data_IF_477563997482
#
_entry.id   IF_477563997482
#
_cell.length_a   1.000
_cell.length_b   1.000
_cell.length_c   1.000
_cell.angle_alpha   90.00
_cell.angle_beta   90.00
_cell.angle_gamma   90.00
#
_symmetry.space_group_name_H-M   'P 1'
#
loop_
_entity.id
_entity.type
_entity.pdbx_description
1 polymer ?
#
# COMPACT_ATOMS: atom_id res chain seq x y z
N UNK A 1 55.37 25.04 -14.82
CA UNK A 1 53.67 24.84 -14.97
C UNK A 1 53.15 23.57 -14.65
N UNK A 2 52.06 23.67 -13.84
CA UNK A 2 51.60 22.25 -13.55
C UNK A 2 50.49 21.88 -14.90
N UNK A 3 50.02 20.88 -15.09
CA UNK A 3 49.33 20.18 -16.15
C UNK A 3 47.49 20.88 -15.49
N UNK A 4 46.97 21.01 -16.86
CA UNK A 4 45.50 21.07 -15.82
C UNK A 4 45.06 19.52 -15.06
N UNK A 5 44.26 20.25 -14.10
CA UNK A 5 43.43 19.39 -12.80
C UNK A 5 44.83 19.36 -12.05
N UNK A 6 45.88 19.51 -12.21
CA UNK A 6 47.16 20.13 -11.03
C UNK A 6 47.32 21.54 -10.91
N UNK A 7 47.41 21.76 -9.42
CA UNK A 7 48.25 23.09 -8.72
C UNK A 7 49.16 22.91 -7.64
N UNK A 8 50.08 23.79 -7.60
CA UNK A 8 50.92 23.75 -6.46
C UNK A 8 49.99 23.90 -4.82
N UNK A 9 49.01 24.05 -4.98
CA UNK A 9 47.86 24.46 -3.19
C UNK A 9 47.28 23.59 -3.30
N UNK A 10 46.71 22.76 -4.39
CA UNK A 10 45.83 21.71 -4.17
C UNK A 10 44.37 22.26 -4.54
N UNK A 11 44.08 23.44 -4.68
CA UNK A 11 42.63 24.28 -5.25
C UNK A 11 42.99 24.19 -6.71
N UNK A 12 41.61 24.64 -6.85
CA UNK A 12 41.47 24.62 -8.54
C UNK A 12 41.67 25.88 -9.56
N UNK A 13 41.54 27.16 -8.54
CA UNK A 13 42.19 28.24 -9.14
C UNK A 13 43.53 28.49 -8.14
N UNK A 14 43.94 27.63 -7.96
CA UNK A 14 45.78 27.61 -7.07
C UNK A 14 46.47 28.03 -8.37
N UNK A 15 47.88 28.42 -7.86
CA UNK A 15 48.77 28.58 -8.76
C UNK A 15 49.30 27.30 -9.92
N UNK A 16 49.19 27.66 -10.63
CA UNK A 16 50.21 26.55 -11.88
C UNK A 16 51.12 26.92 -11.94
N UNK A 17 51.41 28.16 -12.20
CA UNK A 17 53.01 28.46 -12.22
C UNK A 17 53.93 28.83 -11.12
N UNK A 18 55.36 28.49 -11.16
CA UNK A 18 56.15 28.81 -10.13
C UNK A 18 57.92 28.92 -10.94
N UNK A 19 58.33 29.61 -10.43
CA UNK A 19 60.09 29.90 -10.92
C UNK A 19 60.86 29.97 -9.78
N UNK A 20 61.76 29.10 -10.16
CA UNK A 20 63.09 28.18 -9.06
C UNK A 20 63.77 29.40 -9.78
N UNK A 21 64.50 30.19 -7.87
CA UNK A 21 65.35 30.94 -8.08
C UNK A 21 67.03 30.14 -8.10
N UNK A 22 67.81 31.24 -9.09
CA UNK A 22 69.42 30.68 -8.78
C UNK A 22 69.80 31.84 -7.53
N UNK A 23 70.48 30.55 -7.11
CA UNK A 23 71.43 31.03 -5.93
C UNK A 23 72.65 30.17 -5.61
N UNK A 24 73.40 31.24 -4.96
CA UNK A 24 74.75 30.77 -5.15
C UNK A 24 75.41 29.20 -4.84
N UNK A 25 74.28 28.08 -4.40
CA UNK A 25 74.34 26.72 -4.50
C UNK A 25 74.12 26.08 -5.46
N UNK A 26 73.26 26.55 -6.37
CA UNK A 26 72.24 26.12 -7.40
C UNK A 26 71.18 26.73 -7.74
N UNK A 27 70.33 25.78 -8.18
CA UNK A 27 68.69 25.97 -8.04
C UNK A 27 68.18 26.08 -6.92
N UNK A 28 66.81 27.06 -6.82
CA UNK A 28 66.33 26.81 -5.64
C UNK A 28 64.80 25.30 -5.75
N UNK A 29 64.51 24.64 -4.79
CA UNK A 29 63.78 23.09 -4.64
C UNK A 29 62.26 23.79 -5.67
N UNK A 30 61.91 22.66 -6.80
CA UNK A 30 60.97 22.75 -7.96
C UNK A 30 59.77 22.91 -6.69
N UNK A 31 59.00 23.55 -6.93
CA UNK A 31 57.63 23.06 -6.60
C UNK A 31 56.79 22.03 -6.77
N UNK A 32 56.06 21.35 -6.38
CA UNK A 32 55.47 20.20 -6.98
C UNK A 32 54.14 20.39 -7.17
N UNK A 33 53.74 20.38 -8.46
CA UNK A 33 52.31 19.84 -8.47
C UNK A 33 51.49 18.46 -7.83
N UNK A 34 50.45 18.99 -7.10
CA UNK A 34 49.53 17.98 -6.57
C UNK A 34 48.01 18.33 -7.47
N UNK A 35 47.12 17.20 -7.47
CA UNK A 35 46.02 16.95 -7.94
C UNK A 35 44.84 17.80 -6.73
N UNK A 36 44.10 18.76 -7.58
CA UNK A 36 43.24 19.77 -7.20
C UNK A 36 42.21 18.51 -6.29
N UNK A 37 41.97 18.80 -5.04
CA UNK A 37 41.18 18.70 -4.40
C UNK A 37 39.69 19.27 -3.83
N UNK A 38 38.56 17.80 -4.26
CA UNK A 38 37.29 18.41 -4.58
C UNK A 38 36.50 18.79 -2.75
N UNK A 39 37.10 17.71 -1.82
CA UNK A 39 36.46 17.53 -0.50
C UNK A 39 35.99 16.33 -0.10
N UNK A 40 35.89 15.96 0.77
CA UNK A 40 35.22 15.29 1.49
C UNK A 40 33.64 15.00 0.42
N UNK A 41 33.09 13.47 0.53
CA UNK A 41 31.91 12.90 -0.07
C UNK A 41 30.55 13.97 0.85
N UNK A 42 29.95 14.90 0.06
CA UNK A 42 28.99 15.43 0.81
C UNK A 42 27.98 14.75 0.93
N UNK A 43 27.03 15.00 2.04
CA UNK A 43 25.79 14.34 2.50
C UNK A 43 24.76 15.78 2.69
N UNK A 44 23.98 16.22 1.76
CA UNK A 44 22.92 17.47 1.68
C UNK A 44 21.91 16.42 2.62
N UNK A 45 21.48 16.32 3.63
CA UNK A 45 20.08 16.39 4.07
C UNK A 45 18.87 16.94 3.84
N UNK A 46 19.23 18.50 3.31
CA UNK A 46 18.36 19.21 2.88
C UNK A 46 17.69 18.83 1.21
N UNK A 47 18.72 18.82 0.62
CA UNK A 47 18.61 18.45 -0.88
C UNK A 47 18.13 17.30 -1.81
N UNK A 48 18.60 16.42 -0.95
CA UNK A 48 19.06 15.06 -1.43
C UNK A 48 18.92 13.88 -0.32
N UNK A 49 18.10 13.77 1.10
CA UNK A 49 18.53 13.25 2.37
C UNK A 49 18.49 11.60 2.57
N UNK A 50 18.18 10.67 1.09
CA UNK A 50 18.25 9.54 0.78
C UNK A 50 19.32 8.86 0.17
N UNK A 51 20.10 10.21 -0.35
CA UNK A 51 21.42 9.67 -1.40
C UNK A 51 22.70 9.29 0.38
N UNK A 52 22.55 8.37 0.44
CA UNK A 52 23.74 8.65 1.88
C UNK A 52 25.62 7.90 0.90
N UNK A 53 26.20 8.99 1.12
CA UNK A 53 27.61 8.30 0.55
C UNK A 53 28.24 7.00 1.43
N UNK A 54 29.07 6.34 1.03
CA UNK A 54 29.86 5.30 1.34
C UNK A 54 31.07 5.57 2.16
N UNK A 55 31.46 6.50 2.76
CA UNK A 55 32.75 7.10 3.05
C UNK A 55 32.66 8.89 3.32
N UNK A 56 32.67 9.24 4.49
CA UNK A 56 32.01 10.64 4.56
C UNK A 56 33.78 11.55 4.78
N UNK A 57 34.72 11.06 5.71
CA UNK A 57 35.82 11.25 6.11
C UNK A 57 37.18 11.60 5.19
N UNK A 58 36.86 11.24 4.13
CA UNK A 58 37.95 10.97 2.97
C UNK A 58 37.81 11.94 1.97
N UNK A 59 39.23 12.66 1.99
CA UNK A 59 39.06 13.99 0.71
C UNK A 59 39.26 13.04 -0.67
N UNK A 60 38.35 13.70 -1.58
CA UNK A 60 38.62 13.19 -2.92
C UNK A 60 39.63 14.21 -3.80
N UNK A 61 40.00 13.64 -4.60
CA UNK A 61 41.06 14.43 -5.68
C UNK A 61 40.55 14.24 -6.79
N UNK A 62 41.07 14.91 -8.22
CA UNK A 62 41.11 14.70 -9.30
C UNK A 62 41.37 13.26 -9.81
N UNK A 63 39.81 12.74 -10.31
CA UNK A 63 39.78 11.60 -10.61
C UNK A 63 38.89 10.62 -9.74
N UNK A 64 39.05 10.62 -8.72
CA UNK A 64 38.30 9.87 -7.12
C UNK A 64 36.79 10.38 -7.39
N UNK A 65 36.57 9.28 -7.10
CA UNK A 65 34.94 8.99 -7.07
C UNK A 65 34.46 8.94 -5.64
N UNK A 66 32.93 9.46 -5.57
CA UNK A 66 32.34 9.17 -4.46
C UNK A 66 31.11 8.04 -4.41
N UNK A 67 30.83 7.66 -4.19
CA UNK A 67 30.50 6.53 -4.03
C UNK A 67 28.43 6.49 -2.75
N UNK A 68 27.60 6.67 -3.48
CA UNK A 68 26.44 6.74 -3.24
C UNK A 68 25.07 5.74 -3.15
N UNK A 69 24.70 5.50 -1.78
CA UNK A 69 23.60 4.75 -2.06
C UNK A 69 22.38 5.03 -1.31
N UNK A 70 20.99 4.84 -2.36
CA UNK A 70 19.91 4.99 -1.42
C UNK A 70 19.22 4.60 -0.56
N UNK A 71 18.95 5.16 0.40
CA UNK A 71 18.06 4.47 1.73
C UNK A 71 17.23 3.61 1.30
N UNK A 72 17.21 2.70 1.79
CA UNK A 72 15.63 1.33 1.69
C UNK A 72 14.75 2.25 1.05
N UNK A 73 14.11 1.78 0.39
CA UNK A 73 12.50 2.60 -0.47
C UNK A 73 12.61 3.60 -1.42
N UNK A 74 14.43 3.39 -1.68
CA UNK A 74 14.46 4.75 -2.85
C UNK A 74 15.32 4.39 -4.20
N UNK A 75 15.37 4.74 -4.97
CA UNK A 75 16.06 4.56 -5.94
C UNK A 75 16.30 5.49 -7.55
N UNK A 76 16.91 5.15 -8.06
CA UNK A 76 17.45 6.48 -8.85
C UNK A 76 16.35 6.89 -10.27
N UNK A 77 15.16 5.56 -10.89
CA UNK A 77 14.30 5.35 -11.69
C UNK A 77 12.94 5.09 -10.74
N UNK A 78 12.55 5.02 -9.76
CA UNK A 78 11.64 5.30 -9.17
C UNK A 78 10.96 3.60 -8.99
N UNK A 79 12.24 2.27 -9.99
CA UNK A 79 12.13 1.15 -9.89
C UNK A 79 12.50 0.52 -9.06
N UNK A 80 11.58 -0.09 -7.93
CA UNK A 80 11.89 -1.20 -7.14
C UNK A 80 13.63 -2.32 -7.30
N UNK A 81 13.63 -1.87 -9.02
CA UNK A 81 14.73 -3.02 -9.59
C UNK A 81 15.31 -2.38 -10.11
N UNK A 82 15.41 -1.05 -10.06
CA UNK A 82 15.92 -0.15 -11.12
C UNK A 82 17.24 0.23 -9.75
N UNK A 83 18.83 0.76 -10.23
CA UNK A 83 19.18 0.97 -10.22
C UNK A 83 19.25 2.14 -8.78
N UNK A 84 19.67 1.69 -7.13
CA UNK A 84 20.28 2.12 -6.21
C UNK A 84 21.42 2.93 -5.96
N UNK A 85 22.01 3.02 -6.76
CA UNK A 85 23.71 3.66 -6.16
C UNK A 85 24.06 4.21 -7.60
N UNK A 86 24.57 5.41 -7.05
CA UNK A 86 25.35 6.03 -8.37
C UNK A 86 27.03 6.89 -7.59
N UNK A 87 27.79 7.02 -9.07
CA UNK A 87 28.73 7.47 -8.37
C UNK A 87 29.06 9.13 -8.96
N UNK A 88 29.54 9.75 -8.23
CA UNK A 88 30.67 11.08 -8.76
C UNK A 88 31.44 11.27 -8.65
N UNK A 89 32.04 12.40 -9.94
CA UNK A 89 33.68 12.26 -9.80
C UNK A 89 34.30 13.63 -9.62
N UNK A 90 35.00 13.45 -9.12
CA UNK A 90 35.57 14.95 -8.99
C UNK A 90 36.41 15.30 -10.27
N UNK A 91 35.92 16.90 -9.96
CA UNK A 91 36.50 17.00 -12.00
C UNK A 91 37.77 18.36 -11.28
N UNK A 92 38.60 18.93 -12.29
CA UNK A 92 39.13 19.26 -12.18
C UNK A 92 39.04 20.94 -12.08
N UNK A 93 37.43 21.55 -11.64
CA UNK A 93 37.06 22.52 -11.38
C UNK A 93 37.10 22.68 -9.54
N UNK A 94 37.33 21.24 -9.37
CA UNK A 94 37.04 20.88 -7.45
C UNK A 94 35.92 20.70 -7.07
N UNK A 95 34.99 20.37 -8.22
CA UNK A 95 33.46 20.43 -7.88
C UNK A 95 33.47 18.89 -8.22
N UNK A 96 32.28 18.31 -7.60
CA UNK A 96 31.53 16.49 -7.60
C UNK A 96 30.73 17.03 -9.30
N UNK A 97 30.87 15.80 -10.17
CA UNK A 97 30.01 15.98 -11.02
C UNK A 97 28.96 14.46 -10.93
N UNK A 98 27.60 14.61 -12.07
CA UNK A 98 26.84 13.49 -11.90
C UNK A 98 26.15 12.96 -10.80
N UNK A 99 25.50 14.49 -10.01
CA UNK A 99 24.91 14.70 -9.11
C UNK A 99 23.70 13.53 -9.20
N UNK A 100 23.11 12.97 -8.45
CA UNK A 100 21.68 12.11 -8.54
C UNK A 100 20.36 12.41 -7.96
N UNK A 101 19.38 11.92 -7.53
CA UNK A 101 18.32 11.98 -6.70
C UNK A 101 18.15 10.87 -6.40
N UNK A 102 17.61 10.35 -5.22
CA UNK A 102 16.95 8.87 -5.01
C UNK A 102 15.73 9.47 -4.68
N UNK A 103 15.01 9.00 -4.96
CA UNK A 103 13.57 9.26 -5.15
C UNK A 103 12.52 7.95 -5.11
N UNK A 104 11.29 7.95 -4.60
CA UNK A 104 11.24 6.79 -3.66
C UNK A 104 10.47 5.93 -4.62
N UNK A 105 10.38 4.46 -4.47
CA UNK A 105 9.81 3.37 -5.48
C UNK A 105 8.51 4.31 -5.88
N UNK A 106 7.75 3.54 -6.56
CA UNK A 106 6.47 3.61 -7.16
C UNK A 106 5.66 2.30 -7.31
N UNK A 107 5.30 1.87 -6.72
CA UNK A 107 4.02 0.80 -6.41
C UNK A 107 3.45 0.66 -7.75
N UNK A 108 3.18 -0.09 -8.47
CA UNK A 108 2.11 -0.02 -9.54
C UNK A 108 0.74 0.50 -8.80
N UNK A 109 -0.37 0.53 -10.21
CA UNK A 109 -1.75 0.75 -9.65
C UNK A 109 -2.00 -0.54 -8.81
N UNK A 110 -3.08 0.42 -7.20
CA UNK A 110 -3.03 -1.18 -6.54
C UNK A 110 -4.35 -1.95 -7.00
N UNK A 111 -4.17 -3.34 -7.12
CA UNK A 111 -5.13 -4.26 -7.68
C UNK A 111 -6.11 -4.34 -6.60
N UNK A 112 -7.39 -4.53 -7.40
CA UNK A 112 -8.59 -4.85 -6.86
C UNK A 112 -8.56 -6.00 -5.81
N UNK A 113 -9.43 -5.95 -4.58
CA UNK A 113 -9.93 -6.93 -3.54
C UNK A 113 -10.98 -7.22 -3.58
N UNK A 114 -10.92 -8.60 -3.51
CA UNK A 114 -12.81 -9.06 -3.53
C UNK A 114 -13.35 -8.41 -2.52
N UNK A 115 -14.43 -8.08 -2.69
CA UNK A 115 -15.62 -7.14 -1.80
C UNK A 115 -14.96 -6.17 -0.95
N UNK A 116 -14.32 -5.63 -1.64
CA UNK A 116 -13.64 -4.00 -1.29
C UNK A 116 -13.38 -3.40 -2.33
N UNK A 117 -13.67 -1.93 -2.57
CA UNK A 117 -13.19 -0.75 -3.51
C UNK A 117 -11.86 0.08 -3.06
N UNK A 118 -11.42 0.75 -3.98
CA UNK A 118 -10.38 1.35 -3.64
C UNK A 118 -10.89 2.58 -3.34
N UNK A 119 -10.12 3.37 -2.22
CA UNK A 119 -10.48 5.12 -2.02
C UNK A 119 -10.47 5.82 -2.10
N UNK A 120 -10.34 6.61 -3.11
CA UNK A 120 -9.35 7.99 -3.51
C UNK A 120 -8.88 8.19 -4.28
N UNK A 121 -7.85 9.10 -5.20
CA UNK A 121 -7.23 9.16 -6.64
C UNK A 121 -6.43 8.39 -6.59
N UNK A 122 -6.28 7.06 -5.91
CA UNK A 122 -4.66 6.37 -6.21
C UNK A 122 -5.38 5.27 -7.48
N UNK A 123 -6.69 5.27 -7.77
CA UNK A 123 -6.89 4.35 -8.62
C UNK A 123 -6.32 4.31 -10.17
N UNK A 124 -5.56 4.88 -10.55
CA UNK A 124 -5.47 5.11 -11.64
C UNK A 124 -3.97 5.59 -11.81
N UNK A 125 -3.31 5.74 -10.65
CA UNK A 125 -1.58 6.17 -10.82
C UNK A 125 -1.22 5.32 -9.43
N UNK A 126 0.38 4.41 -9.67
CA UNK A 126 1.01 4.53 -8.83
C UNK A 126 0.80 4.88 -7.01
N UNK A 127 1.51 4.44 -6.38
CA UNK A 127 1.66 4.87 -5.05
C UNK A 127 2.92 4.92 -4.61
N UNK A 128 4.14 5.75 -4.25
CA UNK A 128 4.98 5.65 -3.58
C UNK A 128 5.37 5.41 -2.59
N UNK A 129 6.70 5.06 -2.52
CA UNK A 129 6.78 4.07 -0.72
C UNK A 129 7.15 5.98 0.15
N UNK A 130 6.62 6.00 1.09
CA UNK A 130 6.31 4.85 1.82
C UNK A 130 4.23 5.10 2.13
N UNK A 131 4.07 5.25 1.53
CA UNK A 131 2.08 5.62 1.72
C UNK A 131 1.60 4.41 0.95
N UNK A 132 0.11 4.85 1.11
CA UNK A 132 -0.27 3.27 1.51
C UNK A 132 -1.88 3.74 0.54
N UNK A 133 -2.04 2.32 -0.01
CA UNK A 133 -3.79 2.22 -0.66
C UNK A 133 -4.61 2.04 0.56
N UNK A 134 -5.59 2.84 0.43
CA UNK A 134 -6.92 3.08 1.16
C UNK A 134 -8.15 1.99 0.51
N UNK A 135 -8.50 0.70 1.28
CA UNK A 135 -9.85 0.36 0.64
C UNK A 135 -10.88 0.53 1.48
N UNK A 136 -12.40 -0.12 1.52
CA UNK A 136 -13.26 0.30 1.98
C UNK A 136 -14.17 -1.20 1.53
N UNK A 137 -14.61 -1.91 2.90
CA UNK A 137 -15.12 -2.97 2.12
C UNK A 137 -16.43 -2.93 1.59
N UNK A 138 -17.08 -3.63 0.65
CA UNK A 138 -18.39 -3.17 -0.16
C UNK A 138 -19.68 -3.66 1.30
N UNK A 139 -20.48 -2.82 0.57
CA UNK A 139 -22.27 -3.01 1.33
C UNK A 139 -22.32 -4.91 1.69
N UNK A 140 -22.33 -4.93 2.76
CA UNK A 140 -22.75 -5.91 3.53
C UNK A 140 -21.54 -6.98 3.82
N UNK A 141 -20.34 -6.36 4.16
CA UNK A 141 -18.88 -6.80 4.08
C UNK A 141 -18.39 -6.15 5.10
N UNK A 142 -17.44 -6.46 6.05
CA UNK A 142 -16.38 -6.32 7.45
C UNK A 142 -14.89 -6.97 7.40
N UNK A 143 -14.28 -6.31 7.92
CA UNK A 143 -13.46 -7.24 7.94
C UNK A 143 -13.07 -8.33 9.02
N UNK A 144 -14.63 -8.27 9.96
CA UNK A 144 -14.05 -9.26 11.06
C UNK A 144 -15.21 -10.07 10.51
N UNK A 145 -16.62 -10.04 9.56
CA UNK A 145 -17.51 -10.22 9.54
C UNK A 145 -19.10 -9.81 10.44
N UNK A 146 -18.69 -9.30 11.26
CA UNK A 146 -19.87 -8.92 12.51
C UNK A 146 -20.52 -7.00 11.58
N UNK A 147 -21.54 -6.88 11.82
CA UNK A 147 -22.20 -5.63 11.11
C UNK A 147 -21.64 -4.14 11.39
N UNK A 148 -20.73 -4.15 12.92
CA UNK A 148 -20.23 -3.31 12.90
C UNK A 148 -18.55 -3.25 13.40
N UNK A 149 -18.30 -4.44 12.53
CA UNK A 149 -16.81 -4.54 12.31
C UNK A 149 -16.36 -3.33 11.27
N UNK A 150 -14.71 -3.45 11.13
CA UNK A 150 -14.71 -2.10 11.03
C UNK A 150 -14.11 -2.62 9.03
N UNK A 151 -14.43 -1.45 8.13
CA UNK A 151 -14.94 -1.89 6.94
C UNK A 151 -13.59 -1.21 6.25
N UNK A 152 -12.68 -0.34 6.51
CA UNK A 152 -11.41 0.21 6.13
C UNK A 152 -10.24 -0.10 6.36
N UNK A 153 -9.25 -0.43 5.66
CA UNK A 153 -7.82 -1.01 5.63
C UNK A 153 -7.51 -0.63 4.19
N UNK A 154 -5.64 -0.65 4.92
CA UNK A 154 -4.60 0.00 3.94
C UNK A 154 -3.61 -1.17 3.47
N UNK A 155 -2.94 -0.97 2.60
CA UNK A 155 -2.10 -1.71 1.88
C UNK A 155 -0.81 -0.76 1.50
N UNK A 156 -0.16 -0.81 2.52
CA UNK A 156 1.09 0.02 2.45
C UNK A 156 2.08 -0.15 0.93
N UNK A 157 2.84 0.33 0.13
CA UNK A 157 3.58 0.02 -0.60
C UNK A 157 5.09 0.03 0.12
N UNK A 158 5.74 -1.09 -0.60
CA UNK A 158 6.78 -1.47 -0.03
C UNK A 158 8.19 -1.46 -0.69
N UNK A 159 9.14 -0.85 -0.06
CA UNK A 159 10.19 -0.61 -0.74
C UNK A 159 10.45 -1.48 -2.08
N UNK A 160 10.17 -3.19 -2.15
CA UNK A 160 10.39 -4.12 -3.32
C UNK A 160 9.90 -3.53 -4.37
N UNK A 161 8.89 -2.59 -4.08
CA UNK A 161 7.38 -2.26 -5.24
C UNK A 161 6.28 -3.12 -4.82
N UNK A 162 6.03 -3.59 -3.96
CA UNK A 162 4.76 -4.55 -3.64
C UNK A 162 3.97 -3.54 -2.87
N UNK A 163 2.56 -4.09 -2.73
CA UNK A 163 2.12 -3.71 -1.65
C UNK A 163 2.02 -4.83 -0.87
N UNK A 164 1.86 -4.04 0.51
CA UNK A 164 1.50 -5.21 1.98
C UNK A 164 0.46 -6.36 1.36
N UNK A 165 0.32 -7.64 2.07
CA UNK A 165 -0.73 -8.05 2.29
C UNK A 165 -2.33 -7.56 2.49
N UNK A 166 -2.88 -7.71 1.60
CA UNK A 166 -4.34 -6.84 2.05
C UNK A 166 -5.33 -8.26 2.83
N UNK A 167 -6.13 -7.03 3.63
CA UNK A 167 -7.13 -7.90 4.36
C UNK A 167 -8.11 -8.32 3.35
N UNK A 168 -9.12 -9.32 4.01
CA UNK A 168 -9.99 -10.02 3.39
C UNK A 168 -11.16 -9.58 4.03
N UNK A 169 -12.30 -8.80 3.12
CA UNK A 169 -13.74 -8.80 4.02
C UNK A 169 -14.23 -9.80 3.80
N UNK A 170 -15.29 -9.79 5.16
CA UNK A 170 -16.12 -11.32 5.21
C UNK A 170 -17.36 -10.40 5.51
N UNK A 171 -18.49 -11.38 4.83
CA UNK A 171 -19.62 -11.15 4.60
C UNK A 171 -20.17 -11.28 5.41
N UNK A 172 -21.04 -10.18 6.47
CA UNK A 172 -22.00 -9.76 7.44
C UNK A 172 -22.91 -10.80 7.99
N UNK A 173 -22.55 -12.00 9.15
CA UNK A 173 -23.43 -12.30 10.01
C UNK A 173 -24.66 -12.02 9.91
N UNK A 174 -25.80 -12.45 9.98
CA UNK A 174 -26.87 -12.83 10.72
C UNK A 174 -27.14 -13.35 11.75
N UNK A 175 -26.18 -14.53 12.19
CA UNK A 175 -26.28 -15.98 12.90
C UNK A 175 -27.30 -16.59 12.44
N UNK A 176 -27.89 -18.03 13.55
CA UNK A 176 -29.03 -18.54 12.82
C UNK A 176 -30.32 -17.85 12.85
N UNK A 177 -31.08 -18.63 12.43
CA UNK A 177 -32.57 -18.02 12.47
C UNK A 177 -33.08 -17.98 13.14
N UNK A 178 -34.50 -17.26 13.89
CA UNK A 178 -34.70 -17.45 14.90
C UNK A 178 -35.92 -18.75 14.50
N UNK A 179 -35.83 -19.49 15.50
CA UNK A 179 -36.79 -20.63 15.73
C UNK A 179 -38.64 -20.25 15.56
N UNK A 180 -39.69 -20.75 14.81
CA UNK A 180 -41.03 -20.23 14.67
C UNK A 180 -41.68 -21.33 15.16
N UNK A 181 -42.20 -20.93 16.26
CA UNK A 181 -43.37 -22.07 16.26
C UNK A 181 -44.52 -22.83 14.93
N UNK A 182 -44.35 -23.69 15.06
CA UNK A 182 -45.24 -24.66 14.13
C UNK A 182 -44.52 -24.15 12.76
N UNK A 183 -43.30 -23.95 12.71
CA UNK A 183 -42.49 -23.88 11.03
C UNK A 183 -41.12 -25.04 11.23
N UNK A 184 -41.22 -24.86 10.14
CA UNK A 184 -39.60 -25.62 9.88
C UNK A 184 -38.43 -24.94 8.62
N UNK A 185 -36.96 -25.17 9.39
CA UNK A 185 -36.44 -24.36 8.12
C UNK A 185 -35.04 -24.42 8.52
N UNK A 186 -34.01 -24.42 7.81
CA UNK A 186 -32.59 -25.24 7.69
C UNK A 186 -31.80 -24.15 9.47
N UNK A 187 -31.70 -24.43 10.14
CA UNK A 187 -30.60 -23.79 11.39
C UNK A 187 -29.31 -23.30 11.29
N UNK A 188 -28.99 -23.23 9.88
CA UNK A 188 -27.35 -22.48 9.53
C UNK A 188 -27.83 -21.34 9.94
N UNK A 189 -26.13 -20.77 10.45
CA UNK A 189 -26.16 -19.42 10.24
C UNK A 189 -26.33 -19.09 8.76
N UNK A 190 -26.36 -17.87 8.58
CA UNK A 190 -26.96 -16.97 7.39
C UNK A 190 -25.74 -15.67 7.12
N UNK A 191 -25.27 -15.49 6.04
CA UNK A 191 -24.26 -14.51 5.83
C UNK A 191 -25.53 -13.56 4.69
N UNK A 192 -24.84 -12.29 4.67
CA UNK A 192 -25.06 -11.25 3.86
C UNK A 192 -25.34 -11.63 1.92
N UNK A 193 -26.59 -11.61 2.04
CA UNK A 193 -27.23 -12.41 0.87
C UNK A 193 -27.76 -13.50 1.16
N UNK A 194 -27.47 -14.17 1.78
CA UNK A 194 -28.00 -15.83 1.75
C UNK A 194 -29.36 -15.88 2.42
N UNK A 195 -30.21 -16.46 1.75
CA UNK A 195 -31.81 -17.10 2.59
C UNK A 195 -31.98 -17.91 2.96
N UNK A 196 -33.29 -18.07 4.00
CA UNK A 196 -33.85 -18.94 4.80
C UNK A 196 -35.23 -18.85 4.22
N UNK A 197 -35.70 -20.29 3.91
CA UNK A 197 -37.27 -20.57 3.79
C UNK A 197 -37.80 -21.18 4.95
N UNK A 198 -38.61 -20.72 5.43
CA UNK A 198 -39.55 -21.35 6.73
C UNK A 198 -40.78 -22.04 5.92
N UNK A 199 -41.40 -23.16 6.13
CA UNK A 199 -42.28 -24.07 5.96
C UNK A 199 -43.11 -23.99 7.23
N UNK A 200 -44.56 -23.89 7.27
CA UNK A 200 -45.31 -24.31 8.02
C UNK A 200 -46.02 -25.44 8.32
N UNK A 201 -45.77 -25.93 9.62
CA UNK A 201 -46.29 -27.72 9.78
C UNK A 201 -47.69 -27.71 9.33
N UNK A 202 -47.73 -28.98 8.81
CA UNK A 202 -49.77 -29.74 8.57
C UNK A 202 -50.61 -29.16 9.54
N UNK A 203 -51.06 -28.37 9.04
CA UNK A 203 -52.22 -27.97 9.93
C UNK A 203 -52.15 -26.57 10.15
N UNK A 204 -51.14 -25.72 9.51
CA UNK A 204 -51.21 -24.12 9.49
C UNK A 204 -50.78 -23.80 8.68
N UNK A 205 -50.85 -22.17 8.44
CA UNK A 205 -50.49 -21.50 7.06
C UNK A 205 -49.91 -19.90 7.30
N UNK A 206 -49.74 -18.92 7.11
CA UNK A 206 -49.23 -18.12 7.22
C UNK A 206 -50.87 -17.02 7.58
N UNK A 207 -51.42 -17.76 6.70
CA UNK A 207 -52.62 -16.10 6.83
C UNK A 207 -53.88 -17.36 7.98
N UNK A 208 -53.74 -18.33 8.21
CA UNK A 208 -54.89 -19.50 9.34
C UNK A 208 -55.75 -19.96 8.24
N UNK A 209 -56.06 -19.65 7.30
CA UNK A 209 -57.04 -20.32 6.17
C UNK A 209 -56.43 -21.29 5.12
N UNK A 210 -57.43 -22.12 5.25
CA UNK A 210 -56.97 -23.66 4.27
C UNK A 210 -56.44 -22.99 2.57
N UNK A 211 -55.56 -23.62 2.24
CA UNK A 211 -55.31 -23.41 0.78
C UNK A 211 -54.19 -22.25 0.63
N UNK A 212 -54.16 -21.47 1.30
CA UNK A 212 -53.14 -20.15 1.64
C UNK A 212 -51.22 -20.37 1.84
N UNK A 213 -50.72 -19.38 1.34
CA UNK A 213 -49.28 -19.84 1.42
C UNK A 213 -48.77 -20.25 3.05
N UNK A 214 -48.05 -20.91 3.07
CA UNK A 214 -47.75 -21.87 3.92
C UNK A 214 -45.87 -21.57 4.33
N UNK A 215 -45.10 -20.65 3.32
CA UNK A 215 -44.07 -19.87 3.30
C UNK A 215 -43.44 -19.00 3.22
N UNK A 216 -42.61 -18.70 4.09
CA UNK A 216 -42.28 -17.17 3.72
C UNK A 216 -40.02 -17.73 3.85
N UNK A 217 -40.08 -16.62 3.27
CA UNK A 217 -38.03 -16.44 2.91
C UNK A 217 -37.99 -14.81 3.66
N UNK A 218 -36.67 -15.12 4.03
CA UNK A 218 -36.07 -14.35 4.53
C UNK A 218 -34.62 -13.66 4.39
N UNK A 219 -34.02 -12.89 4.28
CA UNK A 219 -32.49 -12.87 3.08
C UNK A 219 -31.80 -12.25 4.90
N UNK A 220 -30.82 -12.30 4.59
CA UNK A 220 -29.49 -11.90 5.30
C UNK A 220 -29.29 -10.54 5.05
N UNK A 221 -29.44 -9.32 5.51
CA UNK A 221 -29.01 -7.63 5.46
C UNK A 221 -27.98 -7.09 5.83
N UNK A 222 -27.19 -6.64 5.18
CA UNK A 222 -25.97 -5.75 5.42
C UNK A 222 -25.94 -5.13 7.02
N UNK A 223 -26.45 -4.86 7.55
CA UNK A 223 -27.13 -4.60 8.98
C UNK A 223 -26.70 -5.62 10.46
N UNK A 224 -26.83 -7.04 9.73
CA UNK A 224 -26.37 -7.89 10.09
C UNK A 224 -28.09 -8.78 11.02
N UNK A 225 -29.06 -8.05 10.38
CA UNK A 225 -30.28 -8.62 10.61
C UNK A 225 -30.93 -9.45 9.32
N UNK A 226 -32.37 -10.38 9.35
CA UNK A 226 -33.20 -10.66 8.95
C UNK A 226 -34.04 -10.38 7.88
N UNK A 227 -34.14 -9.68 6.71
CA UNK A 227 -34.80 -9.00 6.25
C UNK A 227 -36.13 -9.63 5.94
N UNK A 228 -37.25 -9.01 5.88
CA UNK A 228 -38.79 -9.86 5.11
C UNK A 228 -39.28 -10.15 6.08
N UNK A 229 -40.91 -10.60 6.16
CA UNK A 229 -41.50 -10.74 6.86
C UNK A 229 -41.23 -12.15 7.82
N UNK A 230 -41.74 -11.64 8.75
CA UNK A 230 -41.32 -12.48 10.17
C UNK A 230 -42.42 -13.59 9.94
N UNK A 231 -42.10 -15.18 9.56
CA UNK A 231 -43.40 -15.90 9.14
C UNK A 231 -44.31 -15.98 10.60
N UNK A 232 -45.17 -15.96 10.82
CA UNK A 232 -46.19 -16.58 11.87
C UNK A 232 -47.28 -17.96 11.19
N UNK A 233 -46.83 -18.83 11.87
CA UNK A 233 -48.00 -20.10 11.78
C UNK A 233 -48.80 -20.00 12.44
N UNK A 234 -50.21 -19.79 11.60
CA UNK A 234 -51.79 -20.19 12.43
C UNK A 234 -52.45 -21.31 11.51
N UNK A 235 -52.85 -21.98 12.75
CA UNK A 235 -53.77 -22.61 12.56
C UNK A 235 -54.88 -22.87 11.73
N UNK A 236 -55.04 -23.70 10.72
CA UNK A 236 -56.10 -23.53 9.76
C UNK A 236 -57.54 -23.67 10.40
N UNK A 237 -58.07 -22.72 9.97
CA UNK A 237 -60.05 -22.81 10.41
C UNK A 237 -60.43 -24.03 8.81
N UNK A 238 -61.22 -24.47 9.36
CA UNK A 238 -62.01 -25.32 8.21
C UNK A 238 -63.08 -24.96 7.73
N UNK A 239 -63.78 -23.82 8.61
CA UNK A 239 -64.78 -22.93 8.13
C UNK A 239 -66.15 -23.73 8.48
N UNK A 240 -67.40 -23.98 8.33
CA UNK A 240 -68.11 -24.39 8.99
C UNK A 240 -68.37 -25.39 8.35
N UNK A 241 -69.27 -26.84 8.89
CA UNK A 241 -69.00 -28.04 8.39
C UNK A 241 -69.73 -28.27 7.56
N UNK A 242 -69.88 -28.93 6.80
CA UNK A 242 -71.15 -29.44 5.71
C UNK A 242 -72.28 -29.74 6.38
N UNK A 243 -73.58 -28.64 5.80
CA UNK A 243 -74.35 -29.79 6.09
C UNK A 243 -75.14 -31.02 6.22
N UNK A 244 -75.12 -31.94 7.05
CA UNK A 244 -75.70 -33.10 7.08
C UNK A 244 -76.66 -32.87 5.81
N UNK A 245 -77.08 -34.11 4.88
CA UNK A 245 -78.01 -34.55 3.77
C UNK A 245 -79.19 -34.54 4.70
N UNK A 246 -80.23 -33.88 5.05
CA UNK A 246 -81.40 -33.88 5.50
C UNK A 246 -81.69 -36.20 4.73
N UNK A 247 -81.72 -36.58 5.50
CA UNK A 247 -81.66 -38.53 5.55
C UNK A 247 -82.92 -38.82 4.34
#
# INVERSE_FOLDING_TARGET
TCVDCYSTNEAADGPKEFAVKCEATGFSAKQQCKKIICGACQHDAAANPHALPATMDVLRRYEDACSYQCTTGYTLDQSASGPASFETKCLASGSFSGQKTCLPVSCPAPSAVTHASLVGSAGSSGIDFPEAAKYECDQGYTLTGDANGKTQFERQCQPDGQYSPAKQCKPVSCGKPQEVQHATHDPKELFYKETVNFTCKSGYTLSGVAGTENQATMTCGADGSFQGPQPTCLPVQCGEPPAEPDA
#
